data_IF_706922737435
#
_entry.id   IF_706922737435
#
_cell.length_a   1.000
_cell.length_b   1.000
_cell.length_c   1.000
_cell.angle_alpha   90.00
_cell.angle_beta   90.00
_cell.angle_gamma   90.00
#
_symmetry.space_group_name_H-M   'P 1'
#
loop_
_entity.id
_entity.type
_entity.pdbx_description
1 polymer ?
#
# COMPACT_ATOMS: atom_id res chain seq x y z
N UNK A 1 42.86 -19.56 30.04
CA UNK A 1 42.66 -20.08 28.60
C UNK A 1 40.99 -20.15 28.16
N UNK A 2 40.83 -19.16 27.82
CA UNK A 2 39.68 -18.30 27.33
C UNK A 2 38.28 -18.90 27.99
N UNK A 3 37.84 -17.52 28.12
CA UNK A 3 36.04 -18.08 28.33
C UNK A 3 35.07 -17.93 26.79
N UNK A 4 34.24 -19.48 26.94
CA UNK A 4 33.66 -19.62 25.84
C UNK A 4 32.39 -18.44 26.16
N UNK A 5 32.11 -17.47 25.02
CA UNK A 5 30.88 -16.74 25.02
C UNK A 5 30.46 -16.77 23.34
N UNK A 6 29.51 -17.73 23.58
CA UNK A 6 28.86 -17.65 22.18
C UNK A 6 27.57 -16.78 22.25
N UNK A 7 27.70 -15.24 21.09
CA UNK A 7 26.51 -14.88 20.95
C UNK A 7 25.53 -15.42 20.41
N UNK A 8 24.34 -15.26 20.78
CA UNK A 8 22.98 -16.26 20.11
C UNK A 8 22.86 -15.68 18.97
N UNK A 9 21.58 -16.10 18.13
CA UNK A 9 21.19 -15.82 17.47
C UNK A 9 20.18 -14.94 17.21
N UNK A 10 20.84 -14.08 15.73
CA UNK A 10 20.21 -12.84 15.67
C UNK A 10 18.83 -12.80 14.52
N UNK A 11 17.74 -13.29 14.73
CA UNK A 11 16.56 -13.26 14.18
C UNK A 11 16.45 -11.67 13.49
N UNK A 12 16.17 -11.82 12.79
CA UNK A 12 15.85 -10.77 11.48
C UNK A 12 15.86 -10.65 10.02
N UNK A 13 14.89 -11.51 9.61
CA UNK A 13 14.44 -11.72 7.97
C UNK A 13 13.50 -11.88 7.94
N UNK A 14 12.23 -11.52 8.88
CA UNK A 14 10.43 -11.57 8.99
C UNK A 14 10.75 -10.25 7.01
N UNK A 15 10.68 -11.29 6.10
CA UNK A 15 10.58 -9.92 4.71
C UNK A 15 8.59 -10.60 4.51
N UNK A 16 8.14 -9.68 4.65
CA UNK A 16 6.22 -9.77 4.31
C UNK A 16 6.36 -9.97 2.64
N UNK A 17 6.43 -10.75 2.08
CA UNK A 17 5.86 -11.28 0.96
C UNK A 17 4.76 -10.94 0.88
N UNK A 18 4.52 -9.43 0.22
CA UNK A 18 3.32 -8.85 -0.01
C UNK A 18 2.20 -9.58 -0.91
N UNK A 19 1.28 -10.23 -0.29
CA UNK A 19 0.36 -11.19 -1.53
C UNK A 19 -0.21 -9.70 -2.34
N UNK A 20 0.02 -9.90 -3.34
CA UNK A 20 -0.67 -9.01 -4.29
C UNK A 20 -2.21 -9.54 -5.05
N UNK A 21 -2.82 -9.48 -3.74
CA UNK A 21 -4.32 -9.72 -3.94
C UNK A 21 -5.00 -9.44 -5.86
N UNK A 22 -5.21 -10.39 -6.67
CA UNK A 22 -5.44 -10.26 -7.77
C UNK A 22 -7.37 -9.95 -7.54
N UNK A 23 -7.31 -8.80 -8.28
CA UNK A 23 -8.48 -8.38 -8.55
C UNK A 23 -9.75 -8.72 -9.67
N UNK A 24 -10.72 -9.15 -9.52
CA UNK A 24 -11.59 -9.56 -10.43
C UNK A 24 -11.72 -8.22 -11.48
N UNK A 25 -12.90 -8.61 -12.57
CA UNK A 25 -12.98 -8.09 -13.24
C UNK A 25 -13.97 -7.02 -12.84
N UNK A 26 -15.59 -7.69 -12.19
CA UNK A 26 -16.18 -7.33 -11.63
C UNK A 26 -16.29 -5.76 -10.54
N UNK A 27 -14.59 -6.11 -9.99
CA UNK A 27 -13.83 -5.01 -8.74
C UNK A 27 -13.41 -3.61 -9.92
N UNK A 28 -13.52 -3.79 -11.33
CA UNK A 28 -12.98 -2.62 -11.50
C UNK A 28 -14.06 -1.19 -12.43
N UNK A 29 -15.23 -2.22 -12.30
CA UNK A 29 -16.58 -1.29 -12.88
C UNK A 29 -17.09 -0.43 -11.46
N UNK A 30 -16.23 -0.70 -10.39
CA UNK A 30 -16.79 0.33 -9.41
C UNK A 30 -15.79 1.69 -9.55
N UNK A 31 -14.63 1.32 -10.09
CA UNK A 31 -13.81 2.92 -10.41
C UNK A 31 -14.45 3.60 -11.30
N UNK A 32 -14.75 2.83 -12.47
CA UNK A 32 -15.79 3.66 -13.65
C UNK A 32 -16.55 5.10 -12.61
N UNK A 33 -17.48 4.29 -11.79
CA UNK A 33 -18.03 5.39 -10.75
C UNK A 33 -17.32 6.40 -9.92
N UNK A 34 -15.99 6.88 -10.37
CA UNK A 34 -15.02 6.97 -9.51
C UNK A 34 -15.06 6.69 -8.07
N UNK A 35 -15.67 5.90 -7.70
CA UNK A 35 -15.33 4.72 -6.16
C UNK A 35 -14.17 4.30 -6.15
N UNK A 36 -13.16 5.35 -5.96
CA UNK A 36 -11.49 4.45 -6.08
C UNK A 36 -10.99 4.21 -4.72
N UNK A 37 -10.47 3.14 -4.43
CA UNK A 37 -10.43 2.47 -3.01
C UNK A 37 -8.55 2.92 -2.82
N UNK A 38 -7.79 3.71 -2.13
CA UNK A 38 -6.53 3.85 -2.35
C UNK A 38 -6.00 2.05 -1.66
N UNK A 39 -4.87 1.92 -2.30
CA UNK A 39 -3.44 1.35 -1.18
C UNK A 39 -3.17 1.75 -0.12
N UNK A 40 -3.83 1.76 1.20
CA UNK A 40 -3.31 2.51 2.32
C UNK A 40 -1.82 2.14 2.59
N UNK A 41 -0.86 1.25 2.53
CA UNK A 41 -0.09 0.89 2.83
C UNK A 41 1.13 1.81 1.50
N UNK A 42 0.48 1.85 0.55
CA UNK A 42 1.35 3.10 -0.68
C UNK A 42 0.60 4.71 -0.88
N UNK A 43 0.21 5.20 0.51
CA UNK A 43 -0.54 6.55 0.72
C UNK A 43 0.85 7.33 0.62
N UNK A 44 0.79 8.45 -0.02
CA UNK A 44 1.97 9.32 0.01
C UNK A 44 1.68 10.80 0.22
N UNK A 45 1.88 11.64 0.92
CA UNK A 45 1.42 12.96 1.06
C UNK A 45 2.41 13.90 1.07
N UNK A 46 1.71 14.74 -0.39
CA UNK A 46 2.82 15.49 -1.43
C UNK A 46 2.49 16.87 -1.01
N UNK A 47 2.15 17.26 0.59
CA UNK A 47 2.10 18.71 0.97
C UNK A 47 0.73 19.23 1.06
N UNK A 48 0.21 18.96 -0.21
CA UNK A 48 -1.25 19.36 -0.56
C UNK A 48 -2.30 18.31 -0.58
N UNK A 49 -1.95 17.34 -0.94
CA UNK A 49 -2.77 15.93 -1.65
C UNK A 49 -2.33 15.07 -0.75
N UNK A 50 -3.24 13.87 -0.46
CA UNK A 50 -2.70 12.93 -0.63
C UNK A 50 -2.85 11.93 -1.99
N UNK A 51 -1.41 11.17 -2.32
CA UNK A 51 -1.21 10.31 -3.51
C UNK A 51 -1.40 8.84 -3.01
N UNK A 52 -1.93 8.20 -3.68
CA UNK A 52 -1.95 6.32 -4.08
C UNK A 52 -2.40 5.98 -5.15
N UNK A 53 -1.57 4.52 -5.12
CA UNK A 53 -2.67 4.01 -6.54
C UNK A 53 -3.79 3.06 -5.63
N UNK A 54 -4.91 3.24 -6.89
CA UNK A 54 -6.24 2.54 -6.53
C UNK A 54 -5.75 1.06 -6.23
N UNK A 55 -6.25 0.22 -5.38
CA UNK A 55 -6.12 -1.20 -4.97
C UNK A 55 -6.89 -1.89 -6.10
N UNK A 56 -8.00 -1.60 -7.15
CA UNK A 56 -8.98 -2.29 -7.82
C UNK A 56 -8.76 -1.95 -9.16
N UNK A 57 -7.83 -0.78 -9.56
CA UNK A 57 -7.61 -0.90 -11.20
C UNK A 57 -6.20 -0.30 -11.32
N UNK A 58 -5.38 -0.06 -10.46
CA UNK A 58 -4.07 0.31 -10.23
C UNK A 58 -3.80 1.57 -10.59
N UNK A 59 -5.04 2.65 -10.85
CA UNK A 59 -4.79 4.39 -11.68
C UNK A 59 -3.95 4.93 -10.44
N UNK A 60 -3.74 5.68 -10.41
CA UNK A 60 -3.25 7.04 -10.02
C UNK A 60 -4.51 7.74 -9.21
N UNK A 61 -4.78 8.09 -7.96
CA UNK A 61 -5.51 8.50 -7.17
C UNK A 61 -5.34 9.98 -6.21
N UNK A 62 -6.31 10.82 -5.81
CA UNK A 62 -5.75 11.82 -5.26
C UNK A 62 -6.70 12.06 -4.08
N UNK A 63 -6.32 12.78 -3.30
CA UNK A 63 -7.26 13.23 -2.00
C UNK A 63 -6.90 14.58 -1.30
N UNK A 64 -7.57 15.16 -1.75
CA UNK A 64 -7.54 16.71 -1.11
C UNK A 64 -7.88 16.42 0.24
N UNK A 65 -7.70 17.54 0.97
CA UNK A 65 -8.25 17.21 2.75
C UNK A 65 -9.43 17.44 2.71
N UNK A 66 -10.23 16.78 3.30
CA UNK A 66 -11.75 16.45 3.40
C UNK A 66 -12.57 16.15 2.24
N UNK A 67 -11.59 15.61 1.37
CA UNK A 67 -12.11 15.31 -0.14
C UNK A 67 -12.31 13.57 -0.20
N UNK A 68 -13.80 13.35 -1.05
CA UNK A 68 -13.12 12.15 -1.58
C UNK A 68 -12.09 11.81 -2.64
N UNK A 69 -11.66 10.38 -2.57
CA UNK A 69 -10.23 9.91 -3.50
C UNK A 69 -11.32 10.49 -5.20
N UNK A 70 -10.10 10.78 -5.99
CA UNK A 70 -10.69 11.14 -7.24
C UNK A 70 -9.22 10.56 -8.22
N UNK A 71 -9.53 10.36 -9.01
CA UNK A 71 -8.66 10.05 -10.28
C UNK A 71 -7.47 11.26 -10.35
N UNK A 72 -6.78 11.09 -10.19
CA UNK A 72 -5.37 12.25 -10.48
C UNK A 72 -6.19 13.11 -11.73
#
# INVERSE_FOLDING_TARGET
>A
MTHARSPGAMNDARDPKVNKAKQTAMTKLMCMINRHRPTRSAIQWEGTCYIASCKRCGEKIVRYKGRPWRKR
#
